data_IF_469048471688
#
_entry.id   IF_469048471688
#
_cell.length_a   1.000
_cell.length_b   1.000
_cell.length_c   1.000
_cell.angle_alpha   90.00
_cell.angle_beta   90.00
_cell.angle_gamma   90.00
#
_symmetry.space_group_name_H-M   'P 1'
#
loop_
_entity.id
_entity.type
_entity.pdbx_description
1 polymer ?
#
# COMPACT_ATOMS: atom_id res chain seq x y z
N UNK A 1 -17.86 -11.24 -7.93
CA UNK A 1 -18.52 -9.61 -7.78
C UNK A 1 -16.89 -9.11 -7.42
N UNK A 2 -16.14 -9.17 -7.87
CA UNK A 2 -14.40 -8.88 -8.06
C UNK A 2 -14.06 -7.24 -7.25
N UNK A 3 -14.64 -6.61 -8.18
CA UNK A 3 -14.51 -5.39 -8.31
C UNK A 3 -14.87 -4.04 -7.20
N UNK A 4 -16.12 -4.67 -6.06
CA UNK A 4 -16.72 -4.04 -5.71
C UNK A 4 -15.60 -3.36 -4.36
N UNK A 5 -15.42 -3.83 -4.50
CA UNK A 5 -13.71 -3.23 -2.92
C UNK A 5 -13.21 -2.36 -4.07
N UNK A 6 -12.56 -2.72 -4.90
CA UNK A 6 -12.10 -1.32 -5.35
C UNK A 6 -12.75 -0.17 -5.73
N UNK A 7 -14.34 -0.37 -6.37
CA UNK A 7 -14.78 0.79 -6.28
C UNK A 7 -14.97 1.56 -4.73
N UNK A 8 -14.90 1.03 -4.16
CA UNK A 8 -14.87 1.45 -2.85
C UNK A 8 -14.02 2.07 -2.22
N UNK A 9 -12.53 1.21 -2.71
CA UNK A 9 -11.23 2.21 -2.32
C UNK A 9 -11.34 3.47 -3.38
N UNK A 10 -11.94 3.38 -4.11
CA UNK A 10 -11.96 4.65 -5.47
C UNK A 10 -12.67 6.01 -4.89
N UNK A 11 -13.80 5.42 -3.67
CA UNK A 11 -14.59 6.59 -3.51
C UNK A 11 -14.01 6.79 -2.15
N UNK A 12 -13.10 6.27 -1.41
CA UNK A 12 -12.19 6.78 -0.22
C UNK A 12 -10.58 7.80 -0.75
N UNK A 13 -10.02 7.37 -1.93
CA UNK A 13 -9.39 7.41 -2.61
C UNK A 13 -9.74 9.32 -3.17
N UNK A 14 -11.09 9.24 -3.42
CA UNK A 14 -11.16 10.48 -4.26
C UNK A 14 -11.18 11.40 -2.75
N UNK A 15 -12.40 10.79 -1.98
CA UNK A 15 -11.87 12.08 -0.44
C UNK A 15 -10.81 12.27 -0.18
N UNK A 16 -9.94 11.49 -0.24
CA UNK A 16 -8.76 11.88 -0.35
C UNK A 16 -7.93 13.22 -1.01
N UNK A 17 -8.29 12.85 -1.83
CA UNK A 17 -7.85 13.80 -3.03
C UNK A 17 -8.53 14.89 -3.03
N UNK A 18 -9.90 15.34 -2.75
CA UNK A 18 -10.54 16.52 -2.05
C UNK A 18 -10.02 17.54 -0.73
N UNK A 19 -9.28 16.13 0.17
CA UNK A 19 -8.99 16.64 1.39
C UNK A 19 -7.54 17.00 1.23
N UNK A 20 -6.50 16.56 -0.10
CA UNK A 20 -5.91 16.94 -0.07
C UNK A 20 -5.55 18.50 -0.64
N UNK A 21 -6.45 18.69 -1.93
CA UNK A 21 -6.85 20.13 -2.49
C UNK A 21 -7.01 21.25 -1.05
N UNK A 22 -8.28 20.78 0.01
CA UNK A 22 -8.81 21.42 0.87
C UNK A 22 -7.71 21.72 1.68
N UNK A 23 -6.90 20.75 1.81
CA UNK A 23 -5.88 21.23 3.22
C UNK A 23 -4.54 21.99 2.33
N UNK A 24 -4.27 21.62 0.91
CA UNK A 24 -2.96 22.67 0.40
C UNK A 24 -3.73 24.03 0.01
N UNK A 25 -5.08 24.21 -0.27
CA UNK A 25 -5.62 25.34 -0.46
C UNK A 25 -5.73 26.41 0.85
N UNK A 26 -5.86 25.69 2.24
CA UNK A 26 -5.90 26.30 3.12
C UNK A 26 -4.38 26.78 3.85
N UNK A 27 -3.18 26.10 3.31
CA UNK A 27 -2.03 26.37 3.76
C UNK A 27 -0.83 27.40 2.85
N UNK A 28 -1.51 26.97 1.72
CA UNK A 28 -0.90 27.92 0.59
C UNK A 28 -1.50 28.69 -0.32
N UNK A 29 -2.96 28.63 -0.41
CA UNK A 29 -4.19 28.87 -1.59
C UNK A 29 -4.04 27.96 -3.10
N UNK A 30 -5.05 29.02 -3.71
CA UNK A 30 -5.52 28.19 -4.30
C UNK A 30 -4.63 28.04 -5.89
N UNK A 31 -3.35 28.17 -5.51
CA UNK A 31 -2.50 27.73 -7.24
C UNK A 31 -2.13 26.78 -6.48
N UNK A 32 -1.88 26.95 -5.74
CA UNK A 32 -0.66 25.64 -4.80
C UNK A 32 -1.69 24.66 -4.68
N UNK A 33 -2.98 24.25 -4.80
CA UNK A 33 -3.68 23.52 -4.24
C UNK A 33 -3.91 22.35 -5.41
N UNK A 34 -3.98 23.30 -6.60
CA UNK A 34 -4.33 22.63 -7.91
C UNK A 34 -3.15 21.45 -8.53
N UNK A 35 -2.05 22.31 -8.22
CA UNK A 35 -0.57 21.90 -8.58
C UNK A 35 -0.59 20.49 -7.38
N UNK A 36 -1.33 21.06 -6.68
CA UNK A 36 -0.57 19.92 -5.61
C UNK A 36 -1.63 18.27 -5.96
N UNK A 37 -2.65 18.88 -6.47
CA UNK A 37 -3.92 17.52 -7.02
C UNK A 37 -3.41 17.20 -7.89
N UNK A 38 -2.34 18.10 -9.27
CA UNK A 38 -1.72 17.63 -10.15
C UNK A 38 -1.00 16.39 -10.02
N UNK A 39 0.04 17.30 -8.50
CA UNK A 39 1.18 16.46 -8.27
C UNK A 39 0.41 14.86 -7.84
N UNK A 40 -0.78 14.98 -7.08
CA UNK A 40 -0.74 14.02 -6.71
C UNK A 40 -1.66 12.58 -7.43
N UNK A 41 -2.16 13.52 -8.69
CA UNK A 41 -3.30 12.66 -9.46
C UNK A 41 -1.97 11.90 -10.89
N UNK A 42 -1.16 12.43 -10.67
CA UNK A 42 -0.45 12.00 -11.73
C UNK A 42 1.17 11.33 -11.39
N UNK A 43 1.35 11.43 -10.07
CA UNK A 43 1.96 10.67 -9.15
C UNK A 43 1.79 9.11 -9.52
N UNK A 44 3.29 8.44 -10.06
CA UNK A 44 2.77 6.58 -10.43
C UNK A 44 2.00 5.89 -8.92
N UNK A 45 3.09 6.05 -8.02
CA UNK A 45 2.97 5.29 -7.19
C UNK A 45 1.61 5.53 -6.27
N UNK A 46 1.43 6.62 -6.27
CA UNK A 46 -0.38 7.19 -6.05
C UNK A 46 -1.29 6.57 -6.67
N UNK A 47 -1.06 6.66 -8.04
CA UNK A 47 -2.31 5.73 -8.84
C UNK A 47 -1.71 4.53 -8.62
N UNK A 48 -1.17 3.87 -8.51
CA UNK A 48 -0.95 2.48 -8.88
C UNK A 48 -1.24 1.81 -7.26
N UNK A 49 -1.30 2.38 -5.57
CA UNK A 49 -1.31 2.29 -4.50
C UNK A 49 -2.96 2.61 -4.00
N UNK A 50 -3.34 3.91 -4.46
CA UNK A 50 -4.24 4.15 -3.31
C UNK A 50 -5.59 3.97 -3.51
N UNK A 51 -5.53 3.35 -4.01
CA UNK A 51 -7.19 2.52 -4.84
C UNK A 51 -7.23 1.38 -4.38
N UNK A 52 -5.63 0.23 -3.84
CA UNK A 52 -5.59 -1.12 -3.94
C UNK A 52 -6.90 -1.10 -2.13
N UNK A 53 -6.99 -2.10 -2.15
CA UNK A 53 -7.38 -2.70 -0.82
C UNK A 53 -6.66 -2.95 0.12
N UNK A 54 -5.56 -2.06 0.77
CA UNK A 54 -4.62 -2.05 2.00
C UNK A 54 -5.38 -1.06 2.90
N UNK A 55 -4.74 -1.32 4.15
CA UNK A 55 -5.08 -0.38 4.87
C UNK A 55 -4.37 1.08 5.11
N UNK A 56 -3.50 0.51 4.57
CA UNK A 56 -1.98 1.99 4.36
C UNK A 56 -3.00 3.17 3.18
N UNK A 57 -3.88 2.43 2.39
CA UNK A 57 -4.13 3.53 1.33
C UNK A 57 -5.30 4.30 2.52
N UNK A 58 -6.33 3.48 3.26
CA UNK A 58 -7.20 4.39 4.01
C UNK A 58 -6.85 5.13 5.34
N UNK A 59 -5.25 4.68 5.58
CA UNK A 59 -4.52 5.35 6.41
C UNK A 59 -4.07 6.89 5.94
N UNK A 60 -4.11 6.69 4.54
CA UNK A 60 -3.62 7.66 4.02
C UNK A 60 -4.86 8.74 3.82
N UNK A 61 -5.64 8.29 3.48
CA UNK A 61 -7.00 9.24 3.24
C UNK A 61 -7.37 9.58 4.24
N UNK A 62 -7.66 8.91 5.99
CA UNK A 62 -7.52 9.78 7.20
C UNK A 62 -6.64 10.49 7.54
N UNK A 63 -5.33 10.42 7.49
CA UNK A 63 -4.08 11.25 7.65
C UNK A 63 -4.81 12.58 7.16
N UNK A 64 -4.70 12.77 5.51
CA UNK A 64 -5.01 13.64 4.67
C UNK A 64 -6.27 14.61 5.18
N UNK A 65 -6.59 13.50 5.61
CA UNK A 65 -8.67 14.47 5.87
C UNK A 65 -8.42 14.92 7.88
N UNK A 66 -7.58 14.67 7.98
CA UNK A 66 -7.50 14.46 9.72
C UNK A 66 -6.63 16.11 10.17
N UNK A 67 -5.20 15.27 8.94
CA UNK A 67 -4.33 16.95 9.12
C UNK A 67 -5.59 18.26 8.64
N UNK A 68 -6.10 17.87 7.95
CA UNK A 68 -6.98 19.42 7.32
C UNK A 68 -7.95 19.88 9.17
N UNK A 69 -7.96 19.21 9.36
CA UNK A 69 -8.92 19.45 10.77
C UNK A 69 -8.00 19.91 12.04
N UNK A 70 -6.58 19.75 12.26
CA UNK A 70 -5.94 20.18 13.48
C UNK A 70 -5.25 21.54 13.17
N UNK A 71 -5.71 22.25 14.10
CA UNK A 71 -5.31 23.37 14.57
C UNK A 71 -4.28 23.90 14.45
N UNK A 72 -2.92 23.36 14.91
CA UNK A 72 -1.27 23.74 15.02
C UNK A 72 -0.88 23.30 13.84
N UNK A 73 -1.68 23.19 12.45
CA UNK A 73 -1.12 22.74 11.43
C UNK A 73 -1.31 24.18 10.47
N UNK A 74 -2.52 25.32 11.19
CA UNK A 74 -2.91 26.30 10.59
C UNK A 74 -2.55 27.41 10.63
N UNK A 75 -1.96 28.76 9.82
CA UNK A 75 -1.24 29.98 10.26
C UNK A 75 -2.01 30.93 10.77
N UNK A 76 -3.58 30.75 10.41
CA UNK A 76 -3.92 31.70 11.03
C UNK A 76 -5.57 31.00 10.76
N UNK A 77 -6.18 31.04 11.95
CA UNK A 77 -7.73 30.99 12.67
C UNK A 77 -7.24 30.12 14.32
N UNK A 78 -8.06 31.99 15.38
CA UNK A 78 -7.93 31.22 16.86
C UNK A 78 -9.40 31.19 17.18
N UNK A 79 -10.64 31.27 16.67
CA UNK A 79 -11.75 31.29 16.84
C UNK A 79 -12.91 30.58 16.94
N UNK A 80 -12.92 29.84 15.54
CA UNK A 80 -13.09 28.00 15.24
C UNK A 80 -12.23 26.63 15.89
N UNK A 81 -11.09 27.06 16.52
CA UNK A 81 -10.17 26.01 16.51
C UNK A 81 -10.51 25.11 17.09
N UNK A 82 -11.19 25.01 18.67
CA UNK A 82 -11.93 23.72 19.34
C UNK A 82 -12.91 23.18 18.63
N UNK A 83 -13.99 23.01 18.05
CA UNK A 83 -14.75 22.26 17.45
C UNK A 83 -13.72 21.69 16.14
N UNK A 84 -13.21 21.95 15.59
CA UNK A 84 -12.69 21.36 14.53
C UNK A 84 -11.48 20.61 14.88
N UNK A 85 -11.23 20.72 15.83
CA UNK A 85 -9.69 19.70 16.54
C UNK A 85 -10.69 18.54 17.01
N UNK A 86 -11.36 18.33 17.43
CA UNK A 86 -12.59 16.91 18.22
C UNK A 86 -12.50 16.25 16.98
N UNK A 87 -13.01 16.76 15.66
CA UNK A 87 -12.86 16.00 14.67
C UNK A 87 -11.96 15.50 13.95
N UNK A 88 -10.45 16.27 14.08
CA UNK A 88 -8.99 15.68 13.80
C UNK A 88 -8.64 14.53 14.64
N UNK A 89 -9.31 14.73 16.23
CA UNK A 89 -8.67 13.95 17.19
C UNK A 89 -9.31 12.54 16.59
N UNK A 90 -10.80 12.68 16.46
CA UNK A 90 -11.94 11.54 16.22
C UNK A 90 -10.85 10.30 14.61
N UNK A 91 -10.57 11.13 13.84
CA UNK A 91 -10.22 11.13 12.56
C UNK A 91 -8.92 10.31 12.77
N UNK A 92 -8.18 10.45 13.85
CA UNK A 92 -6.96 10.22 14.28
C UNK A 92 -7.49 8.84 15.21
N UNK A 93 -7.64 8.82 15.97
CA UNK A 93 -8.56 7.45 16.87
C UNK A 93 -8.51 6.67 15.38
N UNK A 94 -9.86 6.55 14.98
CA UNK A 94 -10.01 5.85 14.00
C UNK A 94 -8.84 5.26 12.95
N UNK A 95 -8.04 6.16 12.71
CA UNK A 95 -7.21 5.60 12.03
C UNK A 95 -5.46 4.50 12.96
N UNK A 96 -5.49 4.91 14.00
CA UNK A 96 -5.16 4.27 14.51
C UNK A 96 -5.74 2.93 15.02
N UNK A 97 -7.09 2.68 15.24
CA UNK A 97 -7.80 1.53 15.36
C UNK A 97 -7.47 0.84 14.52
N UNK A 98 -8.37 1.27 13.23
CA UNK A 98 -7.70 0.33 11.51
C UNK A 98 -6.41 0.45 11.82
N UNK A 99 -5.41 1.21 11.90
CA UNK A 99 -3.98 0.27 11.60
C UNK A 99 -3.05 1.37 12.81
N UNK A 100 -2.72 0.45 13.87
CA UNK A 100 -1.72 1.09 14.95
C UNK A 100 -0.55 2.13 14.54
N UNK A 101 -0.16 1.67 13.34
CA UNK A 101 1.23 2.73 13.15
C UNK A 101 1.13 3.63 12.72
N UNK A 102 -0.59 4.10 12.70
CA UNK A 102 -1.00 5.56 12.45
C UNK A 102 -0.30 6.38 13.54
N UNK A 103 -0.57 5.81 14.51
CA UNK A 103 0.17 6.51 16.25
C UNK A 103 1.67 6.97 15.97
N UNK A 104 2.50 6.78 14.82
CA UNK A 104 3.67 7.49 14.48
C UNK A 104 3.17 8.58 14.10
N UNK A 105 1.76 9.59 13.02
CA UNK A 105 1.41 10.32 12.96
C UNK A 105 1.03 11.27 13.84
N UNK A 106 0.09 10.97 14.80
CA UNK A 106 -0.53 11.60 15.38
C UNK A 106 0.00 11.68 16.69
N UNK A 107 0.90 10.86 17.03
CA UNK A 107 2.21 11.65 17.74
C UNK A 107 2.48 12.83 17.89
N UNK A 108 3.18 12.63 16.53
CA UNK A 108 3.86 14.20 16.25
C UNK A 108 3.02 15.47 16.38
N UNK A 109 1.73 14.96 15.38
CA UNK A 109 0.57 15.96 15.41
C UNK A 109 0.41 16.44 16.84
N UNK A 110 -0.12 15.49 18.00
CA UNK A 110 -0.47 15.90 19.04
C UNK A 110 0.46 16.70 20.08
N UNK A 111 1.93 15.99 20.01
CA UNK A 111 3.61 16.52 20.48
C UNK A 111 3.33 18.43 19.93
N UNK A 112 2.77 18.26 18.46
CA UNK A 112 2.74 19.41 18.63
C UNK A 112 1.90 20.04 18.72
N UNK A 113 0.59 19.99 18.90
CA UNK A 113 -0.73 20.66 18.87
C UNK A 113 -0.50 21.00 20.57
N UNK A 114 -0.49 20.27 21.54
CA UNK A 114 0.17 20.18 22.52
C UNK A 114 1.22 21.44 23.19
N UNK A 115 2.63 21.40 22.16
CA UNK A 115 3.48 22.18 22.68
C UNK A 115 3.03 23.96 22.24
N UNK A 116 1.66 23.87 21.65
CA UNK A 116 1.30 25.31 20.98
C UNK A 116 -0.23 25.64 22.04
N UNK A 117 -0.39 25.03 22.92
CA UNK A 117 -2.16 24.60 23.54
C UNK A 117 -1.79 25.64 24.64
N UNK A 118 -3.05 26.32 24.85
CA UNK A 118 -2.30 27.29 26.33
C UNK A 118 -3.36 26.86 27.24
N UNK A 119 -3.98 25.77 27.46
CA UNK A 119 -4.28 24.39 28.51
C UNK A 119 -4.29 23.29 27.84
N UNK A 120 -2.96 22.90 28.47
CA UNK A 120 -2.74 20.85 28.01
C UNK A 120 -3.61 20.14 28.70
N UNK A 121 -3.70 20.45 30.03
CA UNK A 121 -4.54 19.42 30.75
C UNK A 121 -6.20 19.25 30.27
N UNK A 122 -6.72 20.11 29.85
CA UNK A 122 -7.91 20.68 29.25
C UNK A 122 -7.82 19.52 27.46
N UNK A 123 -6.78 19.68 27.01
CA UNK A 123 -6.69 18.92 25.82
C UNK A 123 -6.69 17.33 25.96
N UNK A 124 -5.66 17.06 26.94
CA UNK A 124 -5.26 15.54 27.55
C UNK A 124 -6.95 15.06 27.74
N UNK A 125 -7.13 15.49 28.62
CA UNK A 125 -8.40 14.89 29.70
C UNK A 125 -9.67 14.85 29.28
N UNK A 126 -9.71 16.25 28.15
CA UNK A 126 -11.38 16.55 27.94
C UNK A 126 -11.40 16.58 26.56
N UNK A 127 -10.54 16.37 26.09
CA UNK A 127 -10.43 15.90 24.51
C UNK A 127 -9.90 14.21 23.83
N UNK A 128 -8.42 14.24 23.94
CA UNK A 128 -8.12 13.10 23.50
C UNK A 128 -7.97 11.47 24.55
N UNK A 129 -8.35 12.00 25.90
CA UNK A 129 -8.45 10.61 26.86
C UNK A 129 -10.10 10.01 26.45
N UNK A 130 -11.12 10.78 26.46
CA UNK A 130 -12.13 10.69 26.76
C UNK A 130 -12.83 9.96 24.99
N UNK A 131 -12.11 10.54 23.72
CA UNK A 131 -12.20 10.46 22.15
C UNK A 131 -11.49 8.99 22.17
N UNK A 132 -10.30 8.56 22.97
CA UNK A 132 -9.60 7.43 22.79
C UNK A 132 -10.53 6.60 23.43
N UNK A 133 -10.19 6.60 24.29
CA UNK A 133 -11.16 5.48 25.59
C UNK A 133 -12.75 4.99 24.64
N UNK A 134 -13.57 5.97 23.87
CA UNK A 134 -14.75 5.49 23.51
C UNK A 134 -14.42 5.22 22.11
N UNK A 135 -13.06 5.19 21.33
CA UNK A 135 -12.96 4.56 19.88
C UNK A 135 -12.55 3.48 20.09
N UNK A 136 -11.24 3.17 21.47
CA UNK A 136 -10.72 2.11 21.55
C UNK A 136 -11.56 1.01 22.13
N UNK A 137 -12.95 0.88 23.29
CA UNK A 137 -13.81 0.70 23.83
C UNK A 137 -14.77 -0.32 22.57
N UNK A 138 -15.60 0.78 21.45
CA UNK A 138 -15.93 0.65 20.29
C UNK A 138 -14.96 -0.74 19.51
N UNK A 139 -14.09 -0.63 19.45
CA UNK A 139 -13.10 -1.62 18.70
C UNK A 139 -12.68 -2.88 19.43
N UNK A 140 -12.76 -2.32 20.82
CA UNK A 140 -12.51 -3.99 21.81
C UNK A 140 -14.29 -4.80 21.81
N UNK A 141 -14.88 -4.07 21.76
CA UNK A 141 -16.11 -4.76 21.60
C UNK A 141 -16.48 -5.32 20.06
N UNK A 142 -16.26 -4.82 19.14
CA UNK A 142 -16.15 -5.06 17.88
C UNK A 142 -15.45 -6.33 18.15
N UNK A 143 -14.32 -6.34 18.18
CA UNK A 143 -13.08 -7.39 18.33
C UNK A 143 -14.05 -8.60 19.12
N UNK A 144 -14.45 -8.08 20.39
CA UNK A 144 -15.27 -9.46 21.22
C UNK A 144 -16.34 -10.28 20.84
N UNK A 145 -17.14 -9.45 19.85
CA UNK A 145 -17.78 -9.85 18.79
C UNK A 145 -17.70 -11.06 18.15
N UNK A 146 -16.25 -10.64 17.39
CA UNK A 146 -16.27 -11.35 15.94
C UNK A 146 -15.44 -12.43 16.45
N UNK A 147 -14.08 -12.27 17.78
CA UNK A 147 -13.12 -13.63 18.06
C UNK A 147 -14.05 -14.15 18.94
N UNK A 148 -14.88 -13.76 19.86
CA UNK A 148 -15.72 -14.45 20.88
C UNK A 148 -14.86 -14.41 21.98
N UNK A 149 -14.15 -13.74 21.89
CA UNK A 149 -13.40 -13.64 23.49
C UNK A 149 -12.82 -12.01 23.35
N UNK A 150 -11.79 -12.00 24.83
CA UNK A 150 -11.74 -10.21 24.60
C UNK A 150 -10.40 -9.98 24.44
N UNK A 151 -10.06 -9.17 23.05
CA UNK A 151 -8.97 -9.45 22.72
C UNK A 151 -8.92 -7.73 22.24
N UNK A 152 -7.96 -7.11 22.43
CA UNK A 152 -6.89 -5.70 22.18
C UNK A 152 -6.28 -5.78 20.84
N UNK A 153 -6.58 -5.74 20.22
CA UNK A 153 -5.76 -6.08 18.52
C UNK A 153 -4.46 -4.88 18.73
N UNK A 154 -4.92 -4.06 18.71
CA UNK A 154 -3.65 -2.59 19.12
C UNK A 154 -2.74 -3.35 19.89
N UNK A 155 -2.81 -3.62 21.38
CA UNK A 155 -1.73 -4.12 21.82
C UNK A 155 -1.09 -5.46 21.03
N UNK A 156 -1.98 -6.40 20.90
CA UNK A 156 -1.23 -7.29 20.09
C UNK A 156 -0.34 -7.36 19.13
N UNK A 157 -0.93 -6.38 18.40
CA UNK A 157 -0.14 -5.89 17.49
C UNK A 157 1.33 -5.21 17.85
N UNK A 158 1.60 -4.35 18.90
CA UNK A 158 2.47 -4.07 19.13
C UNK A 158 3.53 -5.03 19.80
N UNK A 159 2.94 -6.13 20.67
CA UNK A 159 3.78 -6.90 21.13
C UNK A 159 4.23 -7.88 20.00
N UNK A 160 3.78 -7.82 18.74
CA UNK A 160 3.94 -9.04 17.85
C UNK A 160 4.96 -8.13 16.55
N UNK A 161 4.83 -6.88 16.41
CA UNK A 161 5.57 -6.26 15.55
C UNK A 161 7.03 -5.63 15.82
N UNK A 162 6.94 -5.18 17.24
CA UNK A 162 7.53 -4.19 18.10
C UNK A 162 8.77 -4.99 18.79
N UNK A 163 8.03 -5.86 19.91
CA UNK A 163 8.74 -6.48 20.97
C UNK A 163 8.98 -8.22 19.83
N UNK A 164 8.39 -8.80 19.33
CA UNK A 164 8.91 -10.39 19.26
C UNK A 164 9.43 -10.37 17.38
N UNK A 165 10.31 -9.22 17.15
CA UNK A 165 10.62 -9.07 15.73
C UNK A 165 10.45 -10.07 14.68
N UNK A 166 8.53 -10.12 15.28
CA UNK A 166 8.03 -11.17 13.91
C UNK A 166 8.22 -10.22 12.35
N UNK A 167 8.15 -9.32 12.35
CA UNK A 167 8.48 -8.33 11.02
C UNK A 167 9.66 -8.71 10.43
N UNK A 168 10.61 -8.86 11.39
CA UNK A 168 12.15 -9.40 10.55
C UNK A 168 11.86 -10.89 9.85
N UNK A 169 11.18 -11.41 9.83
CA UNK A 169 10.68 -12.52 9.22
C UNK A 169 10.30 -12.30 7.71
N UNK A 170 10.01 -11.04 7.61
CA UNK A 170 9.56 -11.09 5.82
C UNK A 170 10.56 -10.13 5.09
N UNK A 171 12.12 -10.32 5.86
CA UNK A 171 13.15 -9.46 5.38
C UNK A 171 13.31 -8.37 5.69
N UNK A 172 14.29 -7.48 5.89
CA UNK A 172 15.01 -6.71 6.03
C UNK A 172 15.69 -5.80 5.33
N UNK A 173 15.82 -4.46 5.41
CA UNK A 173 16.46 -3.81 4.74
C UNK A 173 17.26 -2.18 5.70
N UNK A 174 18.34 -1.90 5.14
CA UNK A 174 18.98 -0.78 5.53
C UNK A 174 18.60 -0.01 6.43
N UNK A 175 19.06 0.83 7.14
CA UNK A 175 18.87 1.86 7.90
C UNK A 175 18.10 3.25 6.64
N UNK A 176 18.75 3.40 5.85
CA UNK A 176 19.18 4.51 4.77
C UNK A 176 17.88 4.20 3.81
N UNK A 177 17.15 2.85 3.87
CA UNK A 177 16.22 2.65 2.18
C UNK A 177 15.53 3.70 1.78
N UNK A 178 14.67 4.08 3.08
CA UNK A 178 13.60 4.89 2.77
C UNK A 178 14.33 6.45 2.28
N UNK A 179 15.25 6.91 2.68
CA UNK A 179 15.85 8.16 2.15
C UNK A 179 16.79 7.89 0.69
N UNK A 180 17.06 6.81 0.46
CA UNK A 180 18.19 6.36 -0.70
C UNK A 180 17.42 5.88 -1.56
N UNK A 181 16.19 5.03 -1.38
CA UNK A 181 15.40 4.24 -2.81
C UNK A 181 13.97 4.09 -2.14
N UNK A 182 13.22 4.13 -1.04
CA UNK A 182 12.12 3.62 -0.94
C UNK A 182 11.23 5.08 -1.15
N UNK A 183 11.68 5.91 -0.16
CA UNK A 183 10.72 7.10 -0.65
C UNK A 183 10.55 7.94 -1.86
N UNK A 184 12.38 8.13 -2.02
CA UNK A 184 12.53 8.56 -3.23
C UNK A 184 12.13 7.82 -4.36
N UNK A 185 12.12 6.45 -4.71
CA UNK A 185 11.29 5.94 -5.57
C UNK A 185 9.89 6.21 -5.76
N UNK A 186 9.46 6.36 -4.62
CA UNK A 186 7.90 7.00 -4.80
C UNK A 186 7.35 8.14 -5.30
N UNK A 187 8.26 9.00 -5.09
CA UNK A 187 8.39 10.33 -5.32
C UNK A 187 8.85 10.43 -7.00
N UNK A 188 9.64 9.29 -7.37
CA UNK A 188 10.44 9.40 -9.00
C UNK A 188 10.73 10.66 -9.34
N UNK A 189 10.39 11.25 -10.63
CA UNK A 189 10.36 12.63 -10.92
C UNK A 189 10.03 14.26 -10.32
N UNK A 190 9.31 13.72 -9.68
CA UNK A 190 8.72 14.60 -8.52
C UNK A 190 9.40 15.10 -7.08
N UNK A 191 10.65 14.29 -7.08
CA UNK A 191 11.70 14.64 -6.20
C UNK A 191 12.23 15.72 -6.39
N UNK A 192 12.81 16.23 -7.41
CA UNK A 192 13.47 17.65 -7.19
C UNK A 192 12.30 18.71 -7.27
N UNK A 193 11.22 18.57 -7.01
CA UNK A 193 9.86 19.60 -7.18
C UNK A 193 9.86 19.19 -5.40
N UNK A 194 9.66 18.36 -5.10
CA UNK A 194 9.45 18.24 -3.63
C UNK A 194 9.98 18.70 -2.83
N UNK A 195 11.34 19.17 -2.76
CA UNK A 195 12.58 19.29 -2.10
C UNK A 195 12.65 20.79 -2.43
N UNK A 196 12.66 20.94 -3.40
CA UNK A 196 12.41 22.77 -3.57
C UNK A 196 11.29 23.15 -3.08
N UNK A 197 10.35 22.80 -3.00
CA UNK A 197 8.88 23.11 -2.30
C UNK A 197 8.87 23.38 -0.76
N UNK A 198 9.69 21.93 -0.63
CA UNK A 198 10.00 21.98 1.49
C UNK A 198 10.60 23.58 1.56
N UNK A 199 11.81 23.62 0.87
CA UNK A 199 12.57 24.83 1.06
C UNK A 199 12.36 26.03 1.08
N UNK A 200 11.57 26.41 -0.48
CA UNK A 200 10.77 27.61 -0.76
C UNK A 200 9.36 27.99 0.44
N UNK A 201 8.75 26.84 0.71
CA UNK A 201 7.35 27.39 1.52
C UNK A 201 8.25 27.33 2.83
N UNK A 202 9.37 27.06 3.42
CA UNK A 202 9.36 27.64 4.62
C UNK A 202 8.77 26.57 5.72
N UNK A 203 7.80 25.22 5.26
CA UNK A 203 6.50 24.84 6.17
C UNK A 203 7.52 23.64 7.26
N UNK A 204 7.88 23.94 8.50
CA UNK A 204 8.45 23.04 9.00
C UNK A 204 7.99 22.19 9.73
N UNK A 205 5.86 22.98 9.31
CA UNK A 205 5.76 21.35 10.60
C UNK A 205 5.19 20.41 9.81
N UNK A 206 5.04 20.77 8.26
CA UNK A 206 4.55 19.32 7.54
C UNK A 206 5.98 18.66 6.90
N UNK A 207 7.00 19.32 7.19
CA UNK A 207 8.37 18.62 6.44
C UNK A 207 8.94 17.68 7.55
N UNK A 208 8.91 18.34 8.89
CA UNK A 208 8.65 18.08 10.00
C UNK A 208 8.46 16.81 10.43
N UNK A 209 6.89 16.81 9.92
CA UNK A 209 6.13 15.12 9.76
C UNK A 209 6.91 14.23 8.82
N UNK A 210 7.17 14.78 7.72
CA UNK A 210 7.55 13.37 7.06
C UNK A 210 8.89 13.32 7.18
N UNK A 211 9.78 14.58 7.78
CA UNK A 211 10.60 13.37 8.41
C UNK A 211 10.71 12.32 9.35
N UNK A 212 9.83 12.69 10.57
CA UNK A 212 10.07 12.18 12.10
C UNK A 212 9.29 11.09 11.41
N UNK A 213 8.10 10.64 10.51
CA UNK A 213 7.71 9.60 9.92
C UNK A 213 9.05 8.38 9.45
N UNK A 214 9.99 9.07 8.26
CA UNK A 214 10.85 8.38 7.42
C UNK A 214 11.94 7.96 8.56
N UNK A 215 12.36 8.67 9.35
CA UNK A 215 13.00 8.18 10.25
C UNK A 215 12.94 7.18 11.28
N UNK A 216 11.50 6.71 12.00
CA UNK A 216 10.70 6.25 13.04
C UNK A 216 10.86 5.05 12.12
N UNK A 217 10.56 4.28 10.96
CA UNK A 217 10.38 3.51 10.14
C UNK A 217 11.71 3.29 9.83
N UNK A 218 12.66 4.07 9.38
CA UNK A 218 14.23 3.85 9.07
C UNK A 218 14.67 2.83 10.44
N UNK A 219 14.55 2.91 11.23
CA UNK A 219 14.74 2.36 12.33
C UNK A 219 14.65 0.70 12.35
N UNK A 220 12.74 0.44 11.86
CA UNK A 220 12.73 -0.83 12.06
C UNK A 220 13.51 -1.67 11.04
N UNK A 221 13.58 -3.15 11.33
CA UNK A 221 14.64 -3.86 10.14
C UNK A 221 13.29 -4.44 9.08
N UNK A 222 12.49 -4.65 8.72
CA UNK A 222 11.68 -4.79 7.93
C UNK A 222 10.82 -3.44 7.57
N UNK A 223 11.24 -3.07 6.01
CA UNK A 223 10.47 -2.24 5.42
C UNK A 223 9.45 -2.55 4.17
N UNK A 224 8.12 -1.38 3.93
CA UNK A 224 7.78 -2.03 2.69
C UNK A 224 7.51 -0.16 2.43
N UNK A 225 7.36 0.20 0.82
CA UNK A 225 6.78 1.05 0.63
C UNK A 225 5.58 1.91 1.07
N UNK A 226 4.30 0.82 0.85
CA UNK A 226 3.33 1.27 1.45
C UNK A 226 2.89 1.90 3.11
N UNK A 227 4.33 1.49 3.88
CA UNK A 227 4.28 2.06 5.20
C UNK A 227 4.46 3.90 5.15
N UNK A 228 5.24 3.93 4.71
CA UNK A 228 5.09 5.68 4.13
C UNK A 228 4.43 6.53 3.47
N UNK A 229 3.51 5.59 2.70
CA UNK A 229 2.22 6.14 1.95
C UNK A 229 1.50 7.35 2.37
N UNK A 230 1.40 7.39 3.69
CA UNK A 230 0.17 8.36 4.05
C UNK A 230 0.81 9.83 4.44
N UNK A 231 2.74 10.11 4.29
CA UNK A 231 3.69 11.11 4.15
C UNK A 231 3.78 11.30 2.55
N UNK A 232 3.54 10.76 1.53
CA UNK A 232 3.59 10.46 -0.09
C UNK A 232 2.75 11.82 -0.09
N UNK A 233 1.23 12.22 0.08
CA UNK A 233 0.64 13.11 -0.76
C UNK A 233 1.30 14.58 0.28
N UNK A 234 1.60 14.52 1.17
CA UNK A 234 2.06 15.52 2.09
C UNK A 234 3.53 16.40 1.08
N UNK A 235 4.77 15.43 0.64
CA UNK A 235 5.63 15.44 -0.37
C UNK A 235 5.09 16.01 -1.44
N UNK A 236 4.33 15.30 -2.31
CA UNK A 236 3.46 16.15 -3.39
C UNK A 236 2.84 17.27 -3.53
N UNK A 237 2.35 18.06 -2.00
CA UNK A 237 1.45 19.11 -2.15
C UNK A 237 2.91 20.36 -1.94
N UNK A 238 4.46 19.48 -1.35
CA UNK A 238 5.23 20.41 -1.73
C UNK A 238 5.77 20.54 -3.31
N UNK A 239 5.50 19.48 -4.09
CA UNK A 239 5.73 19.59 -5.74
C UNK A 239 5.36 20.16 -6.10
N UNK A 240 3.64 20.37 -5.47
CA UNK A 240 2.65 21.31 -5.93
C UNK A 240 3.04 22.84 -5.60
N UNK A 241 3.56 22.91 -4.80
CA UNK A 241 4.22 24.61 -4.00
C UNK A 241 5.46 24.86 -5.24
N UNK A 242 6.41 24.32 -5.85
CA UNK A 242 6.97 24.66 -6.95
C UNK A 242 6.61 24.70 -7.71
N UNK A 243 5.74 23.75 -8.56
CA UNK A 243 5.48 23.92 -9.98
C UNK A 243 4.50 25.16 -9.75
N UNK A 244 3.66 25.73 -8.62
CA UNK A 244 2.99 26.89 -8.39
C UNK A 244 3.66 28.16 -8.79
N UNK A 245 4.76 27.99 -7.89
CA UNK A 245 6.17 29.11 -7.91
C UNK A 245 6.30 28.91 -9.43
N UNK A 246 7.02 28.57 -10.23
CA UNK A 246 6.65 28.08 -11.78
C UNK A 246 5.82 29.18 -12.83
N UNK A 247 4.66 27.91 -12.45
CA UNK A 247 3.67 28.88 -12.92
C UNK A 247 3.02 30.13 -12.99
N UNK A 248 3.34 30.99 -11.66
CA UNK A 248 3.37 32.59 -11.34
C UNK A 248 4.75 33.40 -12.08
N UNK A 249 5.55 32.17 -12.06
CA UNK A 249 6.26 33.46 -12.57
C UNK A 249 6.38 33.73 -14.06
N UNK A 250 5.96 32.32 -14.72
CA UNK A 250 6.03 32.29 -16.50
C UNK A 250 4.46 32.92 -16.79
N UNK A 251 3.59 33.67 -15.99
CA UNK A 251 2.11 34.47 -16.31
C UNK A 251 2.80 36.04 -16.04
N UNK A 252 3.96 36.07 -15.06
CA UNK A 252 4.31 37.40 -15.22
C UNK A 252 5.13 37.66 -16.37
N UNK A 253 6.10 37.18 -16.83
CA UNK A 253 7.22 37.11 -17.98
C UNK A 253 6.27 37.41 -18.94
N UNK A 254 5.16 36.46 -19.31
CA UNK A 254 4.24 36.20 -20.35
C UNK A 254 3.40 37.68 -20.48
N UNK A 255 3.02 38.16 -19.85
CA UNK A 255 2.73 39.73 -19.28
C UNK A 255 3.27 40.67 -20.08
N UNK A 256 4.90 40.25 -19.62
CA UNK A 256 6.12 41.47 -20.25
C UNK A 256 6.47 41.03 -21.04
N UNK A 257 6.48 40.17 -21.94
CA UNK A 257 6.68 39.58 -23.41
C UNK A 257 5.68 39.15 -24.22
N UNK A 258 5.48 38.85 -25.47
CA UNK A 258 4.50 37.71 -26.54
C UNK A 258 6.19 36.85 -26.95
N UNK A 259 6.74 36.06 -25.55
CA UNK A 259 7.52 34.96 -25.61
C UNK A 259 6.88 33.96 -26.94
N UNK A 260 7.22 33.22 -27.77
CA UNK A 260 7.30 32.10 -28.62
C UNK A 260 7.34 30.99 -28.42
N UNK A 261 8.44 30.52 -27.34
CA UNK A 261 8.74 29.31 -26.54
C UNK A 261 7.87 28.93 -25.82
N UNK A 262 7.55 27.56 -25.93
CA UNK A 262 7.23 26.48 -24.52
C UNK A 262 7.75 27.27 -23.55
N UNK A 263 6.94 27.05 -22.53
CA UNK A 263 7.24 27.51 -21.00
C UNK A 263 7.84 26.93 -20.09
N UNK A 264 8.63 27.01 -19.76
CA UNK A 264 9.36 26.12 -18.76
C UNK A 264 8.70 24.89 -18.15
N UNK A 265 7.12 25.42 -17.70
CA UNK A 265 6.14 25.26 -17.01
C UNK A 265 5.78 23.86 -17.98
N UNK A 266 5.27 24.31 -19.77
CA UNK A 266 4.87 22.80 -20.38
C UNK A 266 6.26 21.63 -20.32
N UNK A 267 6.87 22.40 -20.32
CA UNK A 267 8.36 21.01 -20.31
C UNK A 267 8.17 20.05 -18.90
N UNK A 268 8.00 21.32 -17.93
CA UNK A 268 7.82 20.36 -16.78
C UNK A 268 6.91 19.24 -16.37
N UNK A 269 5.73 20.02 -17.27
CA UNK A 269 4.43 18.92 -17.20
C UNK A 269 5.00 18.06 -18.01
N UNK A 270 5.09 18.23 -19.41
CA UNK A 270 5.42 16.87 -19.78
C UNK A 270 6.76 16.21 -19.35
N UNK A 271 7.42 16.70 -19.22
CA UNK A 271 8.29 15.87 -18.49
C UNK A 271 7.78 14.63 -17.02
N UNK A 272 6.94 15.46 -16.07
CA UNK A 272 6.00 14.74 -14.84
C UNK A 272 5.45 13.72 -15.70
N UNK A 273 4.59 13.96 -16.42
CA UNK A 273 3.76 13.08 -17.56
C UNK A 273 4.34 12.17 -18.09
N UNK A 274 5.06 11.92 -19.20
CA UNK A 274 5.97 11.56 -19.56
C UNK A 274 6.60 10.09 -18.80
N UNK A 275 7.21 10.62 -17.44
CA UNK A 275 7.93 9.94 -16.63
C UNK A 275 6.75 8.97 -15.73
N UNK A 276 6.05 9.34 -15.12
CA UNK A 276 4.58 9.10 -14.35
C UNK A 276 3.90 8.28 -15.15
N UNK A 277 3.29 8.66 -15.96
CA UNK A 277 2.21 7.78 -16.43
C UNK A 277 2.26 6.60 -16.91
N UNK A 278 3.46 6.36 -17.79
CA UNK A 278 3.56 5.28 -18.38
C UNK A 278 3.99 4.43 -17.19
N UNK A 279 5.01 4.70 -16.17
CA UNK A 279 5.18 3.83 -15.09
C UNK A 279 3.82 3.43 -13.99
N UNK A 280 2.96 4.30 -14.21
CA UNK A 280 1.64 4.32 -13.10
C UNK A 280 0.84 2.78 -13.94
N UNK A 281 0.64 2.98 -15.43
CA UNK A 281 -0.01 2.51 -16.15
C UNK A 281 0.60 0.47 -16.33
N UNK A 282 1.42 1.13 -16.95
CA UNK A 282 2.82 -0.47 -16.52
C UNK A 282 2.21 -0.97 -14.97
N UNK A 283 2.54 -0.52 -14.04
CA UNK A 283 3.32 -0.77 -12.70
C UNK A 283 0.88 -1.57 -12.62
N UNK A 284 -0.01 -0.73 -12.56
CA UNK A 284 -1.29 -1.19 -12.85
C UNK A 284 -1.86 -2.68 -13.61
N UNK A 285 -1.89 -2.12 -15.00
CA UNK A 285 -2.40 -3.01 -15.86
C UNK A 285 -1.42 -4.27 -16.51
N UNK A 286 0.17 -4.27 -16.10
CA UNK A 286 1.33 -5.53 -16.99
C UNK A 286 1.60 -5.98 -15.81
N UNK A 287 1.96 -5.13 -14.95
CA UNK A 287 3.28 -6.14 -13.99
C UNK A 287 2.30 -6.89 -12.97
N UNK A 288 3.22 -7.68 -12.70
CA UNK A 288 2.38 -9.29 -12.03
C UNK A 288 0.93 -9.48 -12.08
N UNK A 289 0.07 -9.60 -13.24
CA UNK A 289 -0.55 -9.76 -14.12
C UNK A 289 -1.23 -10.81 -13.83
N UNK A 290 -0.35 -11.68 -14.07
CA UNK A 290 -0.69 -13.31 -14.26
C UNK A 290 -0.98 -14.10 -13.12
N UNK A 291 -1.11 -13.45 -11.78
CA UNK A 291 -1.22 -14.13 -10.39
C UNK A 291 -3.11 -13.85 -10.62
N UNK A 292 -3.67 -12.73 -11.39
CA UNK A 292 -5.24 -12.62 -11.31
C UNK A 292 -5.07 -12.87 -12.72
N UNK A 293 -4.85 -12.94 -13.67
CA UNK A 293 -5.38 -13.72 -15.17
C UNK A 293 -5.85 -15.13 -14.41
N UNK A 294 -4.99 -15.68 -14.50
CA UNK A 294 -4.86 -17.05 -13.72
C UNK A 294 -6.49 -17.25 -13.25
N UNK A 295 -6.32 -16.48 -11.77
CA UNK A 295 -7.26 -16.91 -11.05
C UNK A 295 -8.79 -16.37 -11.81
N UNK A 296 -8.90 -15.44 -12.67
CA UNK A 296 -9.94 -15.43 -13.60
C UNK A 296 -10.39 -16.58 -14.60
N UNK A 297 -9.37 -17.21 -15.12
CA UNK A 297 -9.20 -18.46 -15.93
C UNK A 297 -10.13 -19.48 -15.05
N UNK A 298 -9.54 -19.74 -13.84
CA UNK A 298 -9.94 -20.87 -13.25
C UNK A 298 -11.31 -20.87 -12.82
N UNK A 299 -11.77 -19.43 -12.27
CA UNK A 299 -13.51 -19.53 -12.11
C UNK A 299 -14.11 -19.15 -13.52
N UNK A 300 -13.54 -19.43 -14.31
CA UNK A 300 -14.57 -19.33 -15.76
C UNK A 300 -14.29 -21.03 -15.62
N UNK A 301 -13.39 -21.44 -15.82
CA UNK A 301 -13.62 -22.91 -16.00
C UNK A 301 -14.40 -23.76 -15.43
N UNK A 302 -14.15 -22.96 -13.65
CA UNK A 302 -14.66 -23.86 -12.71
C UNK A 302 -16.33 -23.58 -12.96
N UNK A 303 -16.98 -22.98 -13.40
CA UNK A 303 -18.29 -22.45 -13.79
C UNK A 303 -18.98 -22.85 -14.87
N UNK A 304 -17.85 -24.03 -15.77
CA UNK A 304 -18.22 -25.11 -16.84
C UNK A 304 -17.87 -26.64 -16.17
N UNK A 305 -17.49 -26.51 -14.73
CA UNK A 305 -17.45 -28.32 -14.40
C UNK A 305 -16.08 -28.17 -14.88
N UNK A 306 -14.95 -28.06 -15.49
CA UNK A 306 -13.78 -28.31 -15.82
C UNK A 306 -12.60 -28.47 -14.72
N UNK A 307 -12.62 -27.55 -13.61
CA UNK A 307 -11.73 -27.34 -12.65
C UNK A 307 -12.88 -27.96 -11.14
N UNK A 308 -12.05 -29.04 -10.51
CA UNK A 308 -12.44 -29.28 -9.35
C UNK A 308 -11.91 -29.43 -8.02
N UNK A 309 -10.68 -29.30 -7.96
CA UNK A 309 -10.19 -28.91 -7.08
C UNK A 309 -7.99 -28.28 -8.16
N UNK A 310 -7.65 -27.48 -6.77
CA UNK A 310 -6.56 -26.72 -7.36
C UNK A 310 -5.26 -26.53 -6.13
N UNK A 311 -4.29 -26.79 -6.64
CA UNK A 311 -3.26 -26.85 -6.02
C UNK A 311 -2.23 -26.38 -6.75
N UNK A 312 -1.76 -25.06 -5.49
CA UNK A 312 -0.92 -24.02 -6.05
C UNK A 312 0.43 -24.27 -5.22
N UNK A 313 1.29 -24.46 -6.40
CA UNK A 313 3.13 -24.93 -6.02
C UNK A 313 3.93 -23.93 -6.42
N UNK A 314 3.56 -22.41 -5.79
CA UNK A 314 4.10 -21.78 -6.02
C UNK A 314 4.18 -20.63 -4.42
N UNK A 315 4.66 -19.78 -4.02
CA UNK A 315 4.85 -18.96 -3.18
C UNK A 315 3.26 -18.55 -2.37
N UNK A 316 3.35 -18.80 -1.06
CA UNK A 316 2.09 -18.50 -0.11
C UNK A 316 1.43 -17.03 -0.53
N UNK A 317 0.04 -16.83 -0.54
CA UNK A 317 -0.64 -15.87 -1.14
C UNK A 317 -0.44 -15.31 -2.51
N UNK A 318 0.43 -15.86 -3.49
CA UNK A 318 0.65 -15.28 -4.83
C UNK A 318 -0.50 -14.90 -5.81
N UNK A 319 -1.52 -15.68 -5.25
CA UNK A 319 -3.14 -15.03 -5.97
C UNK A 319 -3.98 -14.95 -5.21
N UNK A 320 -4.47 -14.01 -5.59
CA UNK A 320 -6.08 -13.35 -4.94
C UNK A 320 -7.04 -14.54 -4.30
N UNK A 321 -6.91 -15.83 -5.11
CA UNK A 321 -7.64 -17.50 -4.28
C UNK A 321 -9.34 -17.22 -4.74
N UNK A 322 -9.69 -17.67 -3.68
CA UNK A 322 -11.36 -17.23 -3.02
C UNK A 322 -12.00 -15.98 -3.94
N UNK A 323 -11.39 -14.96 -3.49
CA UNK A 323 -11.74 -13.15 -3.64
C UNK A 323 -11.60 -13.19 -5.53
N UNK A 324 -11.26 -14.35 -5.95
CA UNK A 324 -11.84 -14.07 -7.55
C UNK A 324 -12.36 -15.47 -7.70
N UNK A 325 -12.45 -16.49 -7.25
CA UNK A 325 -12.61 -17.72 -7.89
C UNK A 325 -14.21 -17.60 -7.67
N UNK A 326 -14.77 -17.34 -6.49
CA UNK A 326 -16.05 -16.96 -6.06
C UNK A 326 -17.01 -18.02 -6.48
N UNK A 327 -16.31 -19.65 -6.04
CA UNK A 327 -16.88 -20.69 -6.05
C UNK A 327 -16.35 -21.81 -5.09
N UNK A 328 -17.28 -22.65 -4.20
CA UNK A 328 -17.00 -23.38 -3.39
C UNK A 328 -16.40 -25.06 -4.05
N UNK A 329 -14.56 -24.42 -4.00
CA UNK A 329 -13.87 -25.91 -4.41
C UNK A 329 -12.67 -25.97 -3.85
N UNK A 330 -12.02 -27.44 -3.66
CA UNK A 330 -11.15 -27.34 -3.31
C UNK A 330 -9.73 -26.83 -3.38
N UNK A 331 -8.95 -25.80 -2.46
CA UNK A 331 -8.01 -25.72 -3.28
C UNK A 331 -7.48 -25.56 -1.95
N UNK A 332 -5.99 -25.50 -2.36
CA UNK A 332 -4.56 -25.56 -1.33
C UNK A 332 -3.55 -24.93 -1.85
N UNK A 333 -2.66 -23.99 -1.06
CA UNK A 333 -1.71 -23.21 -1.41
C UNK A 333 -0.66 -23.68 -0.37
N UNK A 334 0.71 -23.25 -0.04
CA UNK A 334 1.99 -23.87 0.51
C UNK A 334 1.49 -22.98 1.69
N UNK A 335 1.57 -23.86 2.75
CA UNK A 335 1.79 -22.54 4.48
C UNK A 335 3.01 -22.15 4.19
N UNK A 336 2.76 -20.82 4.89
CA UNK A 336 3.59 -19.51 5.00
C UNK A 336 3.18 -19.29 6.32
N UNK A 337 2.64 -19.95 7.42
CA UNK A 337 2.34 -19.38 8.81
C UNK A 337 3.65 -19.51 9.41
N UNK A 338 4.21 -17.77 10.62
CA UNK A 338 5.17 -17.90 10.67
C UNK A 338 5.28 -18.98 12.12
N UNK A 339 6.12 -19.65 12.00
CA UNK A 339 6.67 -21.09 13.48
C UNK A 339 7.31 -19.85 14.55
N UNK A 340 6.41 -20.80 15.50
CA UNK A 340 7.36 -19.96 16.91
C UNK A 340 8.98 -20.45 17.01
N UNK A 341 9.16 -21.47 16.69
CA UNK A 341 10.63 -21.90 16.49
C UNK A 341 11.42 -21.33 15.08
N UNK A 342 12.17 -20.09 15.71
CA UNK A 342 13.33 -19.27 14.83
C UNK A 342 13.89 -20.36 13.99
N UNK A 343 13.95 -19.98 12.85
CA UNK A 343 14.91 -20.31 11.42
C UNK A 343 14.41 -22.03 11.32
N UNK A 344 13.21 -22.47 11.46
CA UNK A 344 12.66 -23.59 10.73
C UNK A 344 11.68 -22.87 9.53
N UNK A 345 12.46 -23.37 8.65
CA UNK A 345 11.73 -22.83 7.21
C UNK A 345 9.99 -23.81 7.09
N UNK A 346 9.21 -22.52 6.70
CA UNK A 346 7.89 -23.27 6.62
C UNK A 346 7.67 -23.86 5.54
N UNK A 347 6.35 -24.63 5.17
CA UNK A 347 6.04 -25.33 3.79
C UNK A 347 6.45 -24.15 2.16
N UNK A 348 6.20 -22.98 2.51
CA UNK A 348 6.48 -22.42 1.21
C UNK A 348 8.07 -22.37 1.13
N UNK A 349 9.18 -22.10 2.14
CA UNK A 349 10.40 -22.30 2.30
C UNK A 349 11.02 -23.37 1.55
N UNK A 350 10.34 -24.37 2.61
CA UNK A 350 10.91 -25.32 1.83
C UNK A 350 10.71 -25.93 0.19
N UNK A 351 9.62 -25.43 -0.08
CA UNK A 351 9.33 -25.41 -1.67
C UNK A 351 9.87 -25.10 -2.38
N UNK A 352 10.37 -23.81 -2.37
CA UNK A 352 11.61 -22.77 -2.61
C UNK A 352 12.75 -23.31 -2.71
N UNK A 353 13.28 -24.45 -1.90
CA UNK A 353 14.79 -24.86 -1.68
C UNK A 353 14.82 -26.09 -1.88
N UNK A 354 13.62 -27.09 -2.28
CA UNK A 354 14.17 -28.29 -2.95
C UNK A 354 12.77 -28.50 -3.66
N UNK A 355 12.03 -27.84 -4.60
CA UNK A 355 10.68 -27.97 -5.37
C UNK A 355 10.14 -29.39 -5.24
N UNK A 356 11.07 -30.37 -6.07
CA UNK A 356 11.26 -31.57 -6.51
C UNK A 356 11.00 -32.56 -5.56
N UNK A 357 12.05 -32.60 -4.18
CA UNK A 357 11.85 -33.41 -3.00
C UNK A 357 10.45 -32.78 -2.48
N UNK A 358 10.54 -31.56 -2.19
CA UNK A 358 9.38 -31.25 -1.69
C UNK A 358 7.70 -31.74 -2.01
N UNK A 359 7.98 -31.85 -3.99
CA UNK A 359 6.13 -31.84 -4.72
C UNK A 359 6.33 -33.84 -3.91
N UNK A 360 7.86 -34.46 -4.45
CA UNK A 360 7.65 -35.84 -4.26
C UNK A 360 7.19 -36.33 -2.95
N UNK A 361 7.55 -35.65 -1.61
CA UNK A 361 7.27 -35.89 -0.31
C UNK A 361 5.07 -35.45 -0.55
N UNK A 362 5.15 -34.50 -0.93
CA UNK A 362 3.62 -34.36 -1.29
C UNK A 362 2.79 -35.34 -1.98
N UNK A 363 3.11 -35.83 -3.08
CA UNK A 363 2.73 -36.72 -3.90
C UNK A 363 2.42 -38.00 -2.96
N UNK A 364 3.01 -38.21 -2.06
CA UNK A 364 3.01 -39.34 -1.14
C UNK A 364 1.14 -39.72 -0.19
N UNK A 365 0.41 -38.25 0.17
CA UNK A 365 -0.37 -37.92 0.85
C UNK A 365 -1.24 -37.50 0.20
N UNK A 366 -1.16 -36.52 -0.89
CA UNK A 366 -2.34 -35.60 -1.33
C UNK A 366 -3.54 -35.98 -2.37
N UNK A 367 -4.50 -35.72 -1.87
CA UNK A 367 -5.74 -35.96 -2.61
C UNK A 367 -5.04 -35.30 -3.75
N UNK A 368 -5.47 -36.52 -5.09
CA UNK A 368 -4.90 -35.49 -6.59
C UNK A 368 -5.86 -34.47 -7.03
N UNK A 369 -4.94 -33.56 -7.23
CA UNK A 369 -5.94 -32.17 -7.40
C UNK A 369 -5.84 -32.29 -8.91
N UNK A 370 -7.26 -31.68 -9.54
CA UNK A 370 -7.69 -31.62 -11.04
C UNK A 370 -6.67 -30.84 -11.55
N UNK A 371 -6.38 -29.80 -11.01
CA UNK A 371 -5.75 -28.85 -11.44
C UNK A 371 -3.91 -28.50 -10.61
N UNK A 372 -2.96 -28.34 -11.07
CA UNK A 372 -1.62 -27.37 -10.36
C UNK A 372 -1.58 -26.21 -10.95
N UNK A 373 -1.46 -25.21 -10.62
CA UNK A 373 -0.84 -23.38 -10.77
C UNK A 373 0.67 -23.75 -10.05
N UNK A 374 1.76 -23.08 -11.32
CA UNK A 374 2.55 -22.75 -11.12
C UNK A 374 3.39 -21.44 -11.54
N UNK A 375 4.66 -21.11 -11.24
CA UNK A 375 5.39 -20.32 -11.59
C UNK A 375 6.26 -21.05 -12.60
N UNK A 376 6.49 -19.96 -13.71
CA UNK A 376 7.29 -20.90 -15.03
C UNK A 376 8.82 -21.53 -14.25
N UNK A 377 9.52 -20.76 -13.50
CA UNK A 377 10.99 -21.01 -12.97
C UNK A 377 10.69 -22.15 -12.10
N UNK A 378 9.36 -22.57 -11.68
CA UNK A 378 9.12 -23.78 -10.67
C UNK A 378 8.85 -24.76 -11.47
N UNK A 379 7.73 -24.62 -12.38
CA UNK A 379 7.84 -25.40 -13.70
C UNK A 379 8.54 -26.43 -14.19
N UNK A 380 9.97 -25.29 -14.51
CA UNK A 380 10.95 -26.35 -15.25
C UNK A 380 11.57 -27.34 -14.74
N UNK A 381 11.41 -26.81 -12.93
CA UNK A 381 12.12 -28.26 -11.89
C UNK A 381 11.07 -28.88 -11.37
N UNK A 382 9.84 -28.98 -11.76
CA UNK A 382 9.16 -29.42 -11.87
C UNK A 382 8.19 -30.67 -12.95
N UNK A 383 8.75 -30.29 -14.18
CA UNK A 383 8.43 -30.66 -15.61
C UNK A 383 8.45 -32.31 -15.75
N UNK A 384 9.46 -32.98 -14.91
CA UNK A 384 9.20 -34.54 -15.36
C UNK A 384 8.18 -34.92 -14.38
N UNK A 385 8.47 -34.39 -13.11
CA UNK A 385 7.64 -34.82 -11.56
C UNK A 385 6.14 -34.68 -12.47
N UNK A 386 5.68 -33.64 -12.91
CA UNK A 386 4.23 -33.31 -13.48
C UNK A 386 4.17 -34.79 -14.90
N UNK A 387 5.19 -34.59 -15.02
CA UNK A 387 4.39 -35.44 -16.92
C UNK A 387 4.47 -37.05 -15.97
N UNK A 388 5.23 -37.55 -15.22
CA UNK A 388 4.54 -39.19 -14.40
C UNK A 388 3.52 -38.96 -13.87
N UNK A 389 2.99 -37.55 -13.27
CA UNK A 389 1.44 -37.36 -12.64
C UNK A 389 0.40 -37.80 -13.55
N UNK A 390 0.67 -37.58 -14.68
CA UNK A 390 -0.60 -37.22 -15.80
C UNK A 390 -0.93 -35.43 -16.19
N UNK A 391 -0.12 -35.15 -15.51
CA UNK A 391 -0.28 -33.35 -15.45
C UNK A 391 0.40 -32.93 -17.10
N UNK A 392 -0.32 -32.18 -17.81
CA UNK A 392 -0.20 -31.40 -19.00
C UNK A 392 -0.89 -29.83 -19.22
N UNK A 393 -0.13 -29.15 -19.11
CA UNK A 393 -0.05 -27.79 -19.46
C UNK A 393 -0.99 -27.15 -20.48
N UNK A 394 -1.84 -26.65 -20.05
CA UNK A 394 -3.25 -25.87 -20.86
C UNK A 394 -3.19 -24.63 -20.86
N UNK A 395 -2.25 -24.11 -20.00
CA UNK A 395 -2.53 -22.82 -20.54
C UNK A 395 -1.39 -21.46 -19.58
N UNK A 396 -0.73 -20.54 -20.18
CA UNK A 396 0.09 -19.94 -19.80
C UNK A 396 -0.39 -18.74 -19.67
N UNK A 397 -0.16 -17.91 -18.51
CA UNK A 397 -0.23 -16.27 -18.54
C UNK A 397 0.96 -15.55 -18.77
N UNK A 398 1.37 -14.25 -19.16
CA UNK A 398 2.08 -13.27 -18.95
C UNK A 398 2.28 -13.03 -17.67
N UNK A 399 3.19 -13.00 -16.65
CA UNK A 399 3.14 -12.08 -15.14
C UNK A 399 4.11 -11.61 -15.35
N UNK A 400 5.37 -11.01 -15.21
CA UNK A 400 6.33 -9.83 -15.28
C UNK A 400 7.29 -9.96 -16.34
N UNK A 401 8.16 -9.01 -16.58
CA UNK A 401 9.10 -8.26 -17.48
C UNK A 401 10.42 -8.42 -16.51
N UNK A 402 10.64 -8.66 -15.01
CA UNK A 402 11.26 -8.24 -14.69
C UNK A 402 11.37 -9.10 -13.23
N UNK A 403 12.41 -9.51 -12.50
CA UNK A 403 12.97 -10.36 -11.23
C UNK A 403 12.42 -9.27 -10.26
N UNK A 404 11.36 -9.62 -9.36
CA UNK A 404 11.27 -8.41 -7.87
C UNK A 404 11.81 -10.05 -6.66
N UNK A 405 12.77 -9.90 -6.09
CA UNK A 405 13.54 -10.41 -4.64
C UNK A 405 13.70 -11.88 -5.16
N UNK A 406 12.88 -12.74 -5.79
CA UNK A 406 13.03 -14.11 -6.30
C UNK A 406 13.26 -13.89 -7.99
N UNK A 407 13.84 -15.60 -8.43
CA UNK A 407 13.66 -15.59 -10.00
C UNK A 407 12.45 -15.40 -10.46
N UNK A 408 12.78 -15.08 -11.65
CA UNK A 408 11.95 -14.39 -12.72
C UNK A 408 10.41 -15.29 -13.09
N UNK A 409 10.00 -14.85 -12.35
CA UNK A 409 8.85 -15.53 -12.35
C UNK A 409 7.64 -14.78 -13.50
N UNK A 410 8.33 -15.12 -14.87
CA UNK A 410 7.88 -14.70 -16.54
C UNK A 410 6.72 -14.74 -16.74
N UNK A 411 6.01 -15.85 -15.95
CA UNK A 411 4.47 -16.49 -16.25
C UNK A 411 4.23 -17.69 -15.50
N UNK A 412 2.66 -17.29 -15.09
CA UNK A 412 1.85 -18.68 -14.40
C UNK A 412 1.61 -19.22 -15.38
N UNK A 413 1.29 -20.89 -15.28
CA UNK A 413 1.52 -21.64 -15.97
C UNK A 413 0.25 -23.15 -14.93
N UNK A 414 -0.68 -23.60 -16.28
CA UNK A 414 -2.02 -23.72 -15.23
C UNK A 414 -1.69 -25.02 -16.13
N UNK A 415 -1.46 -26.12 -15.22
CA UNK A 415 -1.31 -27.95 -15.80
C UNK A 415 -2.72 -28.19 -15.20
N UNK A 416 -3.34 -29.67 -16.17
CA UNK A 416 -4.47 -29.88 -16.03
C UNK A 416 -4.45 -31.83 -15.91
N UNK A 417 -5.05 -32.44 -14.71
CA UNK A 417 -4.76 -33.60 -14.89
C UNK A 417 -5.20 -34.16 -16.40
N UNK A 418 -4.47 -34.91 -17.11
CA UNK A 418 -5.40 -35.97 -17.80
C UNK A 418 -5.97 -36.74 -17.55
N UNK A 419 -7.02 -37.05 -18.47
CA UNK A 419 -7.97 -38.06 -18.10
C UNK A 419 -7.27 -39.62 -18.20
N UNK A 420 -7.15 -40.35 -17.49
CA UNK A 420 -6.50 -41.68 -17.89
C UNK A 420 -7.47 -41.71 -18.61
N UNK A 421 -7.47 -42.50 -19.88
CA UNK A 421 -7.89 -43.03 -20.69
C UNK A 421 -7.99 -44.39 -19.81
N UNK A 422 -9.24 -45.17 -19.69
CA UNK A 422 -9.49 -46.71 -19.01
C UNK A 422 -9.17 -46.95 -20.25
N UNK A 423 -8.72 -47.53 -20.58
CA UNK A 423 -8.33 -48.62 -21.53
C UNK A 423 -8.94 -50.17 -20.76
#
# INVERSE_FOLDING_TARGET
MTRAPRLLQSTFSAVGDLYLYKLSRLLFGNCVARWALFSELTNWFMFFCITRTLSNSLETVLTIAGLYYWPCLRVSSRSDASSTRIWGLVVAAFACVIRPTSAIIWIYVGLLELSLARDRMRFIFLEVLPVGVLVLGLATLLDRLVYGSWVLVPLNFFMFNFLSSGGDYYGTHKWHWYFTQGFTVMLLTFLPFSLAGVIMSRNWRLSGLIAWVLVLYSVLGHKEFRFVLPVLPIALMFSGFSLAAISRRHTAEALKHHSKYPSRMRWAICFLLATNVPMALYMSLVHQRGSEDVMNFLSREAAKDRVKSVLFLMPCHATPYYSTLHRDLPMRFLDCSPSEERGVPDESDRFMMDPVGFAEELANEWLLPSHIVLFESEERALREFLLMHSFKEVKRFFHAHFKVDRDLQASVVVHALTAQSDT
#
